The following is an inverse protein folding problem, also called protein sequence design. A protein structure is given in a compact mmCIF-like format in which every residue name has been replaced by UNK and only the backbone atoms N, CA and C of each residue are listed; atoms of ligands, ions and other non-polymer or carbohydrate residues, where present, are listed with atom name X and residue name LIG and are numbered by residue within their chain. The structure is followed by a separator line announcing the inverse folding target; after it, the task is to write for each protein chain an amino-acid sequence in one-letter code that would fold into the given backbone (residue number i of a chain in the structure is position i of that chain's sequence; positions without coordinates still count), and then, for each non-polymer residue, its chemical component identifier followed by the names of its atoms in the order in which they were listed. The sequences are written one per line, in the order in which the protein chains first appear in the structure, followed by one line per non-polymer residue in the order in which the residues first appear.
data_IF_569962906178
#
_entry.id   IF_569962906178
#
_cell.length_a   1.000
_cell.length_b   1.000
_cell.length_c   1.000
_cell.angle_alpha   90.00
_cell.angle_beta   90.00
_cell.angle_gamma   90.00
#
_symmetry.space_group_name_H-M   'P 1'
#
loop_
_entity.id
_entity.type
_entity.pdbx_description
1 polymer ?
#
# COMPACT_ATOMS: atom_id res chain seq x y z
N UNK A 1 -20.06 -7.35 13.72
CA UNK A 1 -20.06 -8.11 11.91
C UNK A 1 -18.89 -7.02 11.94
N UNK A 2 -17.53 -8.23 11.31
CA UNK A 2 -16.46 -7.19 11.00
C UNK A 2 -16.70 -6.21 10.00
N UNK A 3 -16.39 -4.65 10.07
CA UNK A 3 -16.71 -3.71 9.48
C UNK A 3 -14.92 -3.20 8.27
N UNK A 4 -15.26 -3.52 7.36
CA UNK A 4 -14.23 -3.25 6.04
C UNK A 4 -14.18 -2.05 5.83
N UNK A 5 -13.01 -1.34 5.76
CA UNK A 5 -13.12 0.22 5.12
C UNK A 5 -12.56 -0.09 3.71
N UNK A 6 -13.48 -0.02 2.33
CA UNK A 6 -12.43 0.35 1.01
C UNK A 6 -12.24 1.45 1.02
N UNK A 7 -10.76 1.60 0.63
CA UNK A 7 -10.16 2.62 0.28
C UNK A 7 -10.10 2.50 -1.28
N UNK A 8 -10.64 4.16 -2.00
CA UNK A 8 -9.79 3.98 -3.91
C UNK A 8 -8.87 5.62 -3.42
N UNK A 9 -7.92 4.71 -4.91
CA UNK A 9 -7.26 6.00 -4.59
C UNK A 9 -6.83 6.42 -6.16
N UNK A 10 -7.13 7.78 -6.30
CA UNK A 10 -6.87 7.86 -7.69
C UNK A 10 -5.86 8.72 -7.79
N UNK A 11 -4.54 8.76 -8.28
CA UNK A 11 -3.52 9.35 -8.60
C UNK A 11 -3.16 10.23 -9.50
N UNK A 12 -2.78 11.17 -9.32
CA UNK A 12 -2.76 12.39 -10.81
C UNK A 12 -1.53 12.00 -12.34
N UNK A 13 -0.82 11.31 -11.49
CA UNK A 13 0.12 10.37 -13.02
C UNK A 13 -1.18 9.27 -13.56
N UNK A 14 -2.25 8.83 -13.14
CA UNK A 14 -2.79 7.74 -13.61
C UNK A 14 -4.21 7.47 -13.46
N UNK A 15 -5.01 8.14 -14.33
CA UNK A 15 -6.81 8.11 -14.24
C UNK A 15 -7.47 6.76 -13.38
N UNK A 16 -6.79 5.46 -13.54
CA UNK A 16 -7.23 4.26 -13.09
C UNK A 16 -7.02 4.36 -11.50
N UNK A 17 -8.29 4.34 -10.63
CA UNK A 17 -8.00 4.21 -9.82
C UNK A 17 -7.52 2.87 -9.15
N UNK A 18 -6.53 2.59 -8.10
CA UNK A 18 -6.46 1.32 -7.40
C UNK A 18 -7.57 1.38 -5.87
N UNK A 19 -7.71 0.18 -5.03
CA UNK A 19 -8.36 0.01 -4.18
C UNK A 19 -7.77 -0.68 -3.53
N UNK A 20 -7.79 -0.74 -2.36
CA UNK A 20 -7.05 -1.46 -0.93
C UNK A 20 -8.68 -1.68 -0.23
N UNK A 21 -8.59 -2.82 0.73
CA UNK A 21 -9.45 -3.07 1.78
C UNK A 21 -8.55 -3.07 2.99
N UNK A 22 -8.91 -2.23 4.10
CA UNK A 22 -8.45 -2.18 4.76
C UNK A 22 -9.17 -2.70 6.21
N UNK A 23 -8.66 -3.77 7.21
CA UNK A 23 -8.80 -3.90 8.58
C UNK A 23 -8.94 -3.91 9.87
N UNK A 24 -8.98 -3.39 10.53
CA UNK A 24 -8.72 -3.02 11.82
C UNK A 24 -9.03 -3.86 13.07
N UNK A 25 -7.50 -4.62 13.78
CA UNK A 25 -7.71 -4.98 15.08
C UNK A 25 -7.36 -4.31 16.49
N UNK A 26 -7.19 -2.96 16.34
CA UNK A 26 -7.17 -2.25 17.74
C UNK A 26 -5.65 -1.59 17.58
N UNK A 27 -4.66 -2.11 17.18
CA UNK A 27 -3.31 -2.42 17.65
C UNK A 27 -2.64 -2.57 16.20
N UNK A 28 -3.04 -2.94 14.67
CA UNK A 28 -2.35 -2.83 13.69
C UNK A 28 -3.57 -2.42 12.65
N UNK A 29 -3.45 -2.00 11.32
CA UNK A 29 -3.93 -1.89 10.36
C UNK A 29 -3.00 -2.70 9.12
N UNK A 30 -4.17 -3.99 9.08
CA UNK A 30 -4.09 -5.08 7.76
C UNK A 30 -4.33 -4.02 6.39
N UNK A 31 -3.96 -4.22 5.17
CA UNK A 31 -4.32 -3.80 3.91
C UNK A 31 -4.32 -4.88 2.98
N UNK A 32 -4.74 -5.19 2.72
CA UNK A 32 -4.97 -6.23 1.32
C UNK A 32 -5.60 -5.37 -0.19
N UNK A 33 -4.99 -6.13 -1.63
CA UNK A 33 -5.22 -5.45 -2.61
C UNK A 33 -6.44 -5.91 -2.92
N UNK A 34 -7.72 -5.04 -3.70
CA UNK A 34 -8.43 -4.80 -4.38
C UNK A 34 -8.12 -4.92 -6.41
N UNK A 35 -7.39 -6.01 -6.60
CA UNK A 35 -7.04 -5.88 -8.14
C UNK A 35 -8.03 -6.03 -9.01
N UNK A 36 -8.29 -4.64 -9.97
CA UNK A 36 -9.59 -5.15 -11.21
C UNK A 36 -8.46 -5.93 -12.55
N UNK A 37 -8.86 -6.94 -12.70
CA UNK A 37 -8.00 -7.98 -14.01
C UNK A 37 -7.32 -6.88 -14.69
N UNK A 38 -5.78 -6.87 -15.00
CA UNK A 38 -4.93 -5.93 -15.30
C UNK A 38 -4.27 -5.18 -14.17
N UNK A 39 -4.51 -5.16 -13.20
CA UNK A 39 -3.52 -3.98 -12.25
C UNK A 39 -2.46 -4.20 -12.87
N UNK A 40 -1.32 -3.49 -11.90
CA UNK A 40 0.18 -4.55 -11.86
C UNK A 40 0.16 -5.33 -10.93
N UNK A 41 1.72 -5.96 -11.30
CA UNK A 41 2.02 -6.73 -10.30
C UNK A 41 2.41 -5.71 -9.02
N UNK A 42 2.18 -6.66 -7.70
CA UNK A 42 2.79 -6.54 -6.06
C UNK A 42 4.00 -6.34 -6.39
N UNK A 43 4.44 -4.95 -5.23
CA UNK A 43 6.57 -5.48 -5.17
C UNK A 43 6.38 -7.03 -4.51
N UNK A 44 7.33 -7.85 -5.39
CA UNK A 44 7.51 -9.03 -5.53
C UNK A 44 6.42 -10.24 -5.47
N UNK A 45 5.30 -10.56 -4.29
CA UNK A 45 4.56 -11.73 -3.95
C UNK A 45 3.05 -10.75 -3.34
N UNK A 46 3.60 -9.65 -2.92
CA UNK A 46 2.80 -9.03 -1.20
C UNK A 46 1.69 -8.92 -2.03
N UNK A 47 0.77 -9.55 -0.61
CA UNK A 47 -1.21 -9.69 -0.98
C UNK A 47 -1.17 -8.79 0.45
N UNK A 48 -0.62 -8.42 1.28
CA UNK A 48 -1.08 -8.16 2.49
C UNK A 48 -0.06 -7.39 3.41
N UNK A 49 -0.02 -6.26 3.12
CA UNK A 49 0.29 -5.03 4.09
C UNK A 49 0.13 -4.88 5.66
N UNK A 50 0.77 -4.95 6.90
CA UNK A 50 0.24 -4.57 8.02
C UNK A 50 1.11 -3.94 8.14
N UNK A 51 0.71 -2.52 9.27
CA UNK A 51 1.44 -1.26 9.93
C UNK A 51 0.68 -1.26 10.94
N UNK A 52 1.39 -0.65 11.66
CA UNK A 52 1.11 0.15 13.19
C UNK A 52 -0.43 1.13 12.94
N UNK A 53 -1.53 1.06 13.69
CA UNK A 53 -2.43 1.35 13.46
C UNK A 53 -2.55 3.10 13.40
N UNK A 54 -3.50 3.57 12.76
CA UNK A 54 -3.26 5.31 12.49
C UNK A 54 -2.12 5.89 12.39
N UNK A 55 -0.96 4.78 11.85
CA UNK A 55 0.32 5.40 10.90
C UNK A 55 0.10 6.15 10.24
N UNK A 56 0.89 7.93 9.82
CA UNK A 56 0.21 8.51 9.19
C UNK A 56 0.63 8.33 7.68
N UNK A 57 1.97 7.62 7.23
CA UNK A 57 2.13 6.43 5.82
C UNK A 57 1.40 5.58 6.30
N UNK A 58 0.57 4.77 6.84
CA UNK A 58 0.30 3.71 6.24
C UNK A 58 -0.51 3.03 5.24
N UNK A 59 -1.33 4.39 4.32
CA UNK A 59 -2.11 4.01 2.99
C UNK A 59 -1.02 4.23 1.77
N UNK A 60 0.08 5.18 2.16
CA UNK A 60 1.40 5.33 1.25
C UNK A 60 1.90 4.11 1.39
N UNK A 61 2.21 3.41 2.50
CA UNK A 61 3.34 1.81 2.35
C UNK A 61 2.23 0.81 1.64
N UNK A 62 1.27 0.81 2.05
CA UNK A 62 0.12 -0.23 0.78
C UNK A 62 -0.07 0.41 -0.51
N UNK A 63 0.42 1.59 -0.79
CA UNK A 63 0.39 2.20 -2.51
C UNK A 63 1.81 1.71 -3.04
N UNK A 64 2.63 1.56 -2.16
CA UNK A 64 4.41 1.19 -2.48
C UNK A 64 4.35 -0.41 -3.06
N UNK A 65 4.16 -1.02 -1.60
CA UNK A 65 4.00 -2.73 -1.59
C UNK A 65 2.50 -2.94 -2.84
N UNK A 66 1.57 -2.65 -3.18
CA UNK A 66 1.03 -2.72 -4.28
C UNK A 66 0.51 -2.25 -5.32
N UNK A 67 1.33 -0.97 -5.58
CA UNK A 67 1.02 -0.54 -7.04
C UNK A 67 2.82 -0.22 -7.09
N UNK A 68 3.75 -1.07 -7.25
CA UNK A 68 5.09 -0.43 -7.37
C UNK A 68 5.40 0.09 -8.74
N UNK A 69 4.43 -0.05 -9.61
CA UNK A 69 4.58 0.76 -11.01
C UNK A 69 4.72 2.22 -11.18
N UNK A 70 3.18 2.71 -10.53
CA UNK A 70 3.34 3.93 -9.92
C UNK A 70 4.00 4.39 -9.88
N UNK A 71 5.32 3.96 -8.99
CA UNK A 71 6.48 4.62 -7.93
C UNK A 71 7.97 4.50 -8.88
N UNK A 72 7.68 3.82 -10.08
CA UNK A 72 8.70 3.52 -10.71
C UNK A 72 10.04 4.38 -10.98
N UNK A 73 9.66 5.42 -10.61
CA UNK A 73 10.82 6.73 -10.43
C UNK A 73 11.29 6.86 -9.64
N UNK A 74 11.09 6.13 -8.47
CA UNK A 74 11.32 6.20 -6.80
C UNK A 74 13.06 5.39 -6.99
N UNK A 75 13.81 6.01 -6.92
CA UNK A 75 15.13 5.25 -6.67
C UNK A 75 15.38 3.99 -5.57
N UNK A 76 14.64 4.50 -4.56
CA UNK A 76 14.77 3.30 -3.62
C UNK A 76 13.57 2.09 -4.06
N UNK A 77 12.92 1.98 -5.02
CA UNK A 77 11.81 0.97 -5.37
C UNK A 77 12.79 -0.26 -5.68
N UNK A 78 14.27 -0.02 -6.34
CA UNK A 78 14.65 -1.28 -6.73
C UNK A 78 15.22 -2.32 -5.87
N UNK A 79 16.02 -1.19 -4.43
CA UNK A 79 16.81 -1.81 -3.24
C UNK A 79 15.98 -2.54 -2.93
N UNK A 80 14.67 -1.63 -2.74
CA UNK A 80 13.27 -2.24 -1.62
C UNK A 80 12.85 -3.42 -2.39
N UNK A 81 12.56 -3.45 -3.70
CA UNK A 81 12.11 -4.96 -4.47
C UNK A 81 13.13 -6.17 -3.99
N UNK A 82 14.53 -6.05 -4.47
CA UNK A 82 15.20 -6.88 -3.79
C UNK A 82 15.20 -7.49 -2.64
N UNK A 83 15.15 -6.01 -1.50
CA UNK A 83 15.13 -7.17 0.09
C UNK A 83 13.83 -7.43 0.42
N UNK A 84 12.98 -7.34 0.09
CA UNK A 84 11.35 -7.84 -0.03
C UNK A 84 11.47 -9.19 -0.70
N UNK A 85 12.03 -9.29 -2.02
CA UNK A 85 11.98 -10.82 -2.66
C UNK A 85 10.62 -11.39 -2.95
N UNK A 86 10.62 -12.59 -2.66
CA UNK A 86 8.99 -12.93 -3.30
C UNK A 86 8.59 -12.88 -1.68
N UNK A 87 8.16 -12.54 -0.31
CA UNK A 87 7.56 -12.51 0.73
C UNK A 87 6.12 -11.95 -0.08
N UNK A 88 4.99 -12.82 1.01
CA UNK A 88 3.81 -12.50 0.72
C UNK A 88 3.36 -11.61 1.32
N UNK A 89 4.00 -11.50 2.21
CA UNK A 89 3.41 -10.21 3.48
C UNK A 89 4.37 -9.61 4.20
N UNK A 90 4.12 -8.11 4.13
CA UNK A 90 4.82 -7.22 4.70
C UNK A 90 4.29 -6.84 6.12
N UNK A 91 5.30 -6.58 7.29
CA UNK A 91 4.69 -6.40 8.14
C UNK A 91 5.75 -4.78 8.65
N UNK A 92 5.52 -3.79 8.38
CA UNK A 92 5.82 -2.70 8.81
C UNK A 92 5.33 -2.13 10.11
N UNK A 93 4.48 -2.59 10.82
CA UNK A 93 4.17 -2.43 12.72
C UNK A 93 5.75 -2.03 13.08
N UNK A 94 6.71 -2.83 12.92
CA UNK A 94 7.68 -3.01 13.66
C UNK A 94 9.14 -2.36 12.58
N UNK A 95 10.24 -3.85 12.34
CA UNK A 95 11.27 -2.75 11.54
C UNK A 95 10.68 -2.73 10.46
N UNK A 96 11.19 -1.95 9.89
CA UNK A 96 11.01 -1.58 8.46
C UNK A 96 12.14 -2.35 7.55
N UNK A 97 11.72 -2.89 6.49
CA UNK A 97 12.92 -3.42 5.27
C UNK A 97 13.86 -2.12 4.99
N UNK A 98 15.06 -2.67 4.51
CA UNK A 98 15.90 -1.51 4.37
C UNK A 98 15.41 -1.21 3.34
N UNK A 99 15.78 0.53 3.13
CA UNK A 99 15.47 0.93 2.03
C UNK A 99 14.40 1.71 2.07
N UNK A 100 13.37 1.14 2.95
CA UNK A 100 11.53 1.45 3.16
C UNK A 100 11.66 2.65 3.58
N UNK A 101 12.23 3.53 4.52
CA UNK A 101 12.12 4.77 4.59
C UNK A 101 12.39 5.78 3.65
N UNK A 102 13.53 5.55 3.23
CA UNK A 102 13.55 6.03 1.71
C UNK A 102 12.50 5.66 0.79
N UNK A 103 11.99 5.11 0.42
CA UNK A 103 11.39 4.82 -0.42
C UNK A 103 9.81 5.35 -0.02
N UNK A 104 9.26 5.68 1.14
CA UNK A 104 8.37 6.63 1.56
C UNK A 104 8.65 7.97 1.46
N UNK A 105 9.95 8.44 1.75
CA UNK A 105 10.09 9.45 1.27
C UNK A 105 10.07 10.18 -0.29
N UNK A 106 10.33 9.28 -1.05
CA UNK A 106 10.56 9.47 -2.49
C UNK A 106 8.64 9.30 -2.81
N UNK A 107 8.13 8.52 -2.47
CA UNK A 107 6.65 8.62 -2.85
C UNK A 107 5.53 9.47 -2.19
N UNK A 108 6.08 10.07 -1.42
CA UNK A 108 5.42 11.37 -0.56
C UNK A 108 4.97 11.88 -1.80
N UNK A 109 5.99 12.31 -2.77
CA UNK A 109 5.99 13.12 -3.73
C UNK A 109 4.97 13.03 -4.82
N UNK A 110 5.25 11.52 -4.90
CA UNK A 110 4.45 10.68 -6.03
C UNK A 110 2.85 10.71 -5.53
N UNK A 111 2.95 10.52 -4.41
CA UNK A 111 0.95 11.05 -4.41
C UNK A 111 0.53 12.41 -3.98
N UNK A 112 1.47 13.79 -4.02
CA UNK A 112 0.82 14.86 -4.17
C UNK A 112 -0.08 14.89 -5.18
N UNK A 113 -1.10 15.37 -4.24
CA UNK A 113 -2.52 15.84 -5.01
C UNK A 113 -3.42 14.60 -5.69
N UNK A 114 -3.35 13.31 -4.64
CA UNK A 114 -3.98 11.88 -5.23
C UNK A 114 -5.57 12.05 -4.73
N UNK A 115 -6.78 11.73 -5.33
CA UNK A 115 -7.50 11.73 -4.58
C UNK A 115 -7.91 10.79 -3.78
N UNK A 116 -8.17 10.58 -2.23
CA UNK A 116 -8.22 9.12 -1.72
C UNK A 116 -10.00 9.52 -1.38
N UNK A 117 -10.70 8.34 -1.41
CA UNK A 117 -12.14 7.79 -1.10
C UNK A 117 -12.26 6.91 -0.46
N UNK A 118 -12.83 6.65 0.51
CA UNK A 118 -12.98 5.94 1.77
C UNK A 118 -14.43 5.49 2.13
N UNK A 119 -14.82 3.90 1.88
CA UNK A 119 -16.06 3.80 2.03
C UNK A 119 -16.36 2.50 3.55
N UNK A 120 -16.56 2.21 4.15
CA UNK A 120 -17.09 1.17 4.86
C UNK A 120 -18.24 0.27 4.20
N UNK A 121 -18.01 -1.21 4.73
CA UNK A 121 -18.39 -2.09 3.97
C UNK A 121 -18.19 -2.98 4.85
N UNK A 122 -20.40 -3.40 5.34
CA UNK A 122 -20.07 -4.96 6.33
C UNK A 122 -19.78 -6.10 5.37
N UNK A 123 -18.85 -6.81 5.94
CA UNK A 123 -18.88 -8.27 5.63
C UNK A 123 -19.43 -9.12 6.07
N UNK A 124 -20.85 -9.94 5.75
CA UNK A 124 -21.68 -10.55 6.08
C UNK A 124 -21.26 -11.98 5.93
#
# INVERSE_FOLDING_TARGET
MPTATVTTITLPARPAPFAVVRSDDGATWTFQPLYAAGAGAPLGRIQQVTTAARHPDALLDACLAFFPEVFAGCAALALVQQVVGEAEQLDLSGRLPVGWAALRGEGKAVMMGAAVKTAQVEVG
#
